data_IF_723265238004
#
_entry.id   IF_723265238004
#
_cell.length_a   1.000
_cell.length_b   1.000
_cell.length_c   1.000
_cell.angle_alpha   90.00
_cell.angle_beta   90.00
_cell.angle_gamma   90.00
#
_symmetry.space_group_name_H-M   'P 1'
#
loop_
_entity.id
_entity.type
_entity.pdbx_description
1 polymer ?
#
# COMPACT_ATOMS: atom_id res chain seq x y z
N UNK A 1 -4.90 -12.17 -6.21
CA UNK A 1 -5.87 -12.35 -7.33
C UNK A 1 -5.91 -11.12 -8.33
N UNK A 2 -6.32 -11.20 -9.47
CA UNK A 2 -6.60 -10.07 -10.54
C UNK A 2 -7.89 -9.45 -10.57
N UNK A 3 -7.89 -8.34 -9.52
CA UNK A 3 -9.48 -7.70 -9.65
C UNK A 3 -10.46 -8.46 -8.81
N UNK A 4 -11.38 -8.58 -9.86
CA UNK A 4 -12.39 -9.56 -9.20
C UNK A 4 -12.71 -10.60 -10.86
N UNK A 5 -11.41 -10.75 -11.60
CA UNK A 5 -11.87 -12.27 -12.22
C UNK A 5 -11.76 -13.32 -11.59
N UNK A 6 -11.37 -14.52 -12.71
CA UNK A 6 -11.62 -16.00 -11.61
C UNK A 6 -10.00 -16.53 -12.01
N UNK A 7 -9.02 -15.32 -12.55
CA UNK A 7 -7.89 -15.62 -12.21
C UNK A 7 -6.64 -15.33 -11.13
N UNK A 8 -6.17 -16.82 -10.50
CA UNK A 8 -5.39 -16.83 -9.46
C UNK A 8 -4.40 -17.23 -9.64
N UNK A 9 -3.36 -16.45 -8.70
CA UNK A 9 -1.79 -16.81 -8.65
C UNK A 9 -1.64 -17.56 -7.27
N UNK A 10 -1.48 -19.36 -7.68
CA UNK A 10 -0.85 -19.83 -6.18
C UNK A 10 0.29 -20.00 -5.95
N UNK A 11 0.53 -20.01 -5.15
CA UNK A 11 2.25 -20.43 -4.39
C UNK A 11 2.25 -21.49 -3.08
N UNK A 12 2.76 -22.75 -3.40
CA UNK A 12 2.64 -23.77 -2.38
C UNK A 12 3.20 -23.35 -0.81
N UNK A 13 3.24 -23.79 0.34
CA UNK A 13 3.76 -23.04 1.22
C UNK A 13 4.92 -23.70 2.24
N UNK A 14 4.87 -25.18 1.06
CA UNK A 14 6.09 -26.28 1.22
C UNK A 14 5.58 -27.40 2.43
N UNK A 15 4.35 -27.24 2.65
CA UNK A 15 4.35 -28.65 4.03
C UNK A 15 3.74 -29.87 3.17
N UNK A 16 3.64 -29.91 2.05
CA UNK A 16 3.31 -31.01 1.19
C UNK A 16 4.47 -30.89 -0.03
N UNK A 17 4.86 -31.83 -0.61
CA UNK A 17 6.30 -31.89 -1.97
C UNK A 17 5.56 -31.58 -3.00
N UNK A 18 4.34 -31.68 -3.38
CA UNK A 18 3.60 -31.24 -4.19
C UNK A 18 3.08 -29.97 -4.19
N UNK A 19 3.27 -29.14 -3.62
CA UNK A 19 3.12 -28.11 -2.78
C UNK A 19 4.23 -26.94 -2.30
N UNK A 20 5.07 -26.66 -3.66
CA UNK A 20 6.38 -26.26 -3.35
C UNK A 20 6.34 -24.90 -3.75
N UNK A 21 6.95 -24.35 -2.65
CA UNK A 21 7.00 -22.68 -2.23
C UNK A 21 8.08 -22.05 -3.64
N UNK A 22 8.56 -23.16 -4.78
CA UNK A 22 9.36 -22.32 -5.23
C UNK A 22 8.44 -22.43 -7.44
N UNK A 23 6.71 -23.01 -6.83
CA UNK A 23 6.30 -22.97 -8.01
C UNK A 23 4.78 -22.25 -8.02
N UNK A 24 4.80 -21.24 -9.15
CA UNK A 24 3.32 -20.71 -8.74
C UNK A 24 2.21 -21.65 -10.40
N UNK A 25 1.47 -21.42 -9.62
CA UNK A 25 0.52 -22.04 -10.78
C UNK A 25 -0.94 -20.82 -10.59
N UNK A 26 -0.74 -20.60 -12.08
CA UNK A 26 -2.15 -20.03 -12.38
C UNK A 26 -3.49 -20.56 -12.46
N UNK A 27 -4.24 -20.39 -11.68
CA UNK A 27 -5.51 -20.79 -12.04
C UNK A 27 -6.88 -20.56 -11.88
N UNK A 28 -7.54 -20.84 -13.02
CA UNK A 28 -9.25 -20.56 -13.13
C UNK A 28 -10.18 -21.19 -12.39
N UNK A 29 -10.97 -20.01 -11.43
CA UNK A 29 -11.93 -20.29 -10.65
C UNK A 29 -12.66 -20.86 -11.44
N UNK A 30 -13.62 -20.14 -12.17
CA UNK A 30 -14.55 -20.47 -13.20
C UNK A 30 -14.09 -21.86 -13.82
N UNK A 31 -13.52 -22.54 -14.33
CA UNK A 31 -13.09 -23.75 -15.05
C UNK A 31 -12.44 -24.59 -14.14
N UNK A 32 -12.39 -24.64 -12.99
CA UNK A 32 -11.67 -25.17 -11.96
C UNK A 32 -10.16 -26.07 -12.20
N UNK A 33 -10.08 -25.23 -12.66
CA UNK A 33 -8.54 -25.92 -13.50
C UNK A 33 -7.35 -25.27 -13.63
N UNK A 34 -6.20 -25.58 -13.25
CA UNK A 34 -4.91 -24.82 -13.72
C UNK A 34 -4.87 -24.39 -14.83
N UNK A 35 -4.35 -23.06 -15.28
CA UNK A 35 -4.10 -22.50 -16.54
C UNK A 35 -2.22 -22.73 -16.83
N UNK A 36 -1.93 -22.69 -16.54
CA UNK A 36 -0.30 -22.72 -16.58
C UNK A 36 0.86 -22.73 -14.95
N UNK A 37 2.30 -23.45 -15.33
CA UNK A 37 2.74 -23.50 -13.94
C UNK A 37 3.89 -22.75 -14.47
N UNK A 38 4.78 -21.74 -13.54
CA UNK A 38 5.90 -21.81 -13.33
C UNK A 38 6.64 -21.90 -12.28
N UNK A 39 7.99 -22.56 -12.71
CA UNK A 39 8.93 -23.21 -11.85
C UNK A 39 9.96 -21.90 -11.47
N UNK A 40 10.28 -21.49 -10.59
CA UNK A 40 11.67 -20.68 -10.29
C UNK A 40 12.74 -21.64 -8.99
N UNK A 41 14.52 -21.32 -9.46
CA UNK A 41 15.18 -21.29 -8.95
C UNK A 41 15.22 -21.43 -6.96
N UNK A 42 14.39 -20.43 -6.21
CA UNK A 42 14.61 -20.18 -4.78
C UNK A 42 13.29 -20.16 -4.78
N UNK A 43 12.71 -20.22 -3.43
CA UNK A 43 10.71 -19.87 -2.93
C UNK A 43 10.37 -18.10 -3.25
N UNK A 44 9.84 -18.30 -3.87
CA UNK A 44 8.82 -17.19 -4.20
C UNK A 44 8.23 -16.64 -3.12
N UNK A 45 8.60 -15.17 -2.99
CA UNK A 45 8.65 -14.63 -1.88
C UNK A 45 7.31 -13.71 -1.51
N UNK A 46 7.34 -13.01 -3.08
CA UNK A 46 5.73 -12.33 -3.33
C UNK A 46 5.49 -12.33 -4.84
N UNK A 47 4.05 -12.01 -4.86
CA UNK A 47 3.53 -12.16 -6.20
C UNK A 47 2.86 -10.71 -6.49
N UNK A 48 2.94 -9.96 -7.35
CA UNK A 48 1.85 -8.84 -7.74
C UNK A 48 1.67 -8.62 -9.21
N UNK A 49 -0.31 -8.51 -9.36
CA UNK A 49 -0.70 -8.62 -10.57
C UNK A 49 -1.37 -7.47 -11.09
N UNK A 50 -0.99 -7.49 -11.97
CA UNK A 50 -2.40 -6.12 -12.84
C UNK A 50 -2.76 -6.63 -13.93
N UNK A 51 -3.86 -6.26 -14.74
CA UNK A 51 -3.79 -6.39 -16.35
C UNK A 51 -3.29 -6.63 -17.27
N UNK A 52 -2.13 -6.40 -17.29
CA UNK A 52 -0.74 -6.51 -18.13
C UNK A 52 0.13 -7.08 -18.09
N UNK A 53 0.60 -7.15 -16.44
CA UNK A 53 1.76 -7.45 -15.75
C UNK A 53 1.47 -8.67 -14.98
N UNK A 54 2.44 -9.79 -14.87
CA UNK A 54 2.55 -10.34 -13.49
C UNK A 54 3.92 -10.20 -13.11
N UNK A 55 4.41 -10.03 -11.61
CA UNK A 55 5.53 -9.81 -11.41
C UNK A 55 5.46 -10.76 -10.34
N UNK A 56 7.20 -11.65 -10.37
CA UNK A 56 7.23 -13.06 -9.57
C UNK A 56 8.49 -11.94 -8.25
N UNK A 57 8.75 -11.99 -7.24
CA UNK A 57 9.76 -11.51 -6.34
C UNK A 57 9.91 -12.75 -5.75
N UNK A 58 11.51 -12.73 -6.49
CA UNK A 58 12.25 -13.90 -5.17
C UNK A 58 13.64 -12.98 -3.93
N UNK A 59 14.13 -13.39 -3.65
CA UNK A 59 15.43 -12.94 -2.59
C UNK A 59 16.07 -11.68 -3.49
N UNK A 60 16.68 -12.20 -4.64
CA UNK A 60 17.35 -11.08 -4.97
C UNK A 60 17.32 -10.54 -6.51
N UNK A 61 15.97 -11.17 -7.26
CA UNK A 61 16.15 -11.42 -8.47
C UNK A 61 13.85 -10.52 -8.50
N UNK A 62 13.63 -9.72 -9.13
CA UNK A 62 12.36 -9.68 -9.41
C UNK A 62 12.10 -10.27 -11.42
N UNK A 63 11.41 -10.94 -11.55
CA UNK A 63 10.62 -10.73 -12.71
C UNK A 63 9.59 -10.29 -13.79
N UNK A 64 9.32 -10.13 -14.43
CA UNK A 64 8.49 -9.36 -14.87
C UNK A 64 7.76 -9.70 -16.41
N UNK A 65 6.84 -10.50 -16.24
CA UNK A 65 6.14 -10.99 -17.34
C UNK A 65 4.87 -10.61 -17.86
N UNK A 66 4.41 -10.85 -19.10
CA UNK A 66 2.86 -10.61 -19.96
C UNK A 66 2.42 -11.57 -19.54
N UNK A 67 0.87 -10.76 -18.44
CA UNK A 67 0.02 -12.02 -17.65
C UNK A 67 -0.52 -12.96 -18.98
N UNK A 68 -0.75 -12.84 -20.13
CA UNK A 68 -1.17 -13.76 -21.31
C UNK A 68 -0.50 -14.60 -21.49
N UNK A 69 0.21 -14.52 -22.44
CA UNK A 69 1.48 -15.08 -22.59
C UNK A 69 2.18 -15.88 -21.96
N UNK A 70 2.67 -15.30 -20.93
CA UNK A 70 3.79 -15.76 -19.67
C UNK A 70 5.03 -15.37 -20.12
N UNK A 71 5.22 -14.73 -21.17
CA UNK A 71 6.81 -14.72 -21.52
C UNK A 71 7.45 -13.27 -20.32
N UNK A 72 8.64 -13.38 -20.20
CA UNK A 72 9.42 -12.85 -20.10
C UNK A 72 9.81 -11.80 -20.51
N UNK A 73 9.18 -10.65 -19.94
CA UNK A 73 9.80 -9.20 -20.44
C UNK A 73 10.79 -8.79 -19.83
N UNK A 74 11.32 -8.82 -18.74
CA UNK A 74 12.72 -8.22 -18.14
C UNK A 74 12.85 -9.08 -16.54
N UNK A 75 13.98 -9.25 -16.32
CA UNK A 75 14.32 -9.75 -14.91
C UNK A 75 15.15 -8.50 -14.50
N UNK A 76 14.81 -8.20 -12.69
CA UNK A 76 15.66 -7.60 -12.54
C UNK A 76 16.29 -7.75 -11.29
N UNK A 77 17.77 -7.32 -10.94
CA UNK A 77 18.68 -8.08 -9.96
C UNK A 77 17.80 -6.98 -8.89
N UNK A 78 17.94 -7.42 -7.29
CA UNK A 78 17.50 -6.46 -6.33
C UNK A 78 18.22 -6.64 -5.28
N UNK A 79 18.29 -5.83 -4.21
CA UNK A 79 19.14 -6.11 -2.96
C UNK A 79 18.72 -7.19 -2.10
N UNK A 80 19.18 -7.78 -1.39
CA UNK A 80 18.49 -9.14 -0.62
C UNK A 80 17.14 -8.41 0.17
N UNK A 81 16.35 -8.85 -0.64
CA UNK A 81 14.54 -9.10 -0.22
C UNK A 81 13.79 -9.69 0.22
N UNK A 82 14.35 -10.20 1.58
CA UNK A 82 13.96 -11.17 2.30
C UNK A 82 12.47 -11.69 2.92
N UNK A 83 11.72 -9.96 3.22
CA UNK A 83 10.56 -9.95 2.92
C UNK A 83 9.80 -10.20 1.90
N UNK A 84 10.00 -9.77 0.48
CA UNK A 84 9.57 -9.60 -0.88
C UNK A 84 8.69 -8.45 -0.90
N UNK A 85 9.31 -7.32 -0.32
CA UNK A 85 9.01 -6.35 -0.30
C UNK A 85 8.70 -5.53 -1.64
N UNK A 86 7.37 -5.66 -2.35
CA UNK A 86 7.50 -4.81 -3.55
C UNK A 86 5.87 -3.92 -4.04
N UNK A 87 5.46 -2.87 -4.94
CA UNK A 87 4.47 -2.56 -4.35
C UNK A 87 4.19 -2.61 -6.22
N UNK A 88 3.36 -3.04 -7.15
CA UNK A 88 3.19 -2.32 -8.55
C UNK A 88 1.20 -1.67 -8.59
N UNK A 89 1.86 -0.35 -9.40
CA UNK A 89 0.71 0.20 -9.65
C UNK A 89 -0.27 -0.65 -10.51
N UNK A 90 -1.99 -0.43 -10.00
CA UNK A 90 -3.26 -1.07 -10.91
C UNK A 90 -3.28 -0.23 -12.19
N UNK A 91 -2.95 0.41 -12.01
CA UNK A 91 -3.05 1.54 -13.41
C UNK A 91 -2.03 1.37 -14.30
N UNK A 92 -3.04 1.30 -16.04
CA UNK A 92 -2.33 0.79 -16.66
C UNK A 92 -1.61 2.06 -17.41
N UNK A 93 -1.99 3.10 -17.56
CA UNK A 93 -1.08 4.42 -17.60
C UNK A 93 -0.12 5.10 -16.90
N UNK A 94 -0.05 4.30 -15.38
CA UNK A 94 1.01 4.83 -14.87
C UNK A 94 1.31 3.63 -14.20
N UNK A 95 1.93 2.78 -15.40
CA UNK A 95 2.27 1.20 -14.67
C UNK A 95 3.54 1.00 -14.10
N UNK A 96 3.91 1.60 -13.04
CA UNK A 96 4.82 1.15 -12.12
C UNK A 96 5.16 0.54 -11.16
N UNK A 97 6.32 0.24 -11.07
CA UNK A 97 6.77 -0.72 -9.81
C UNK A 97 7.88 -0.87 -9.03
N UNK A 98 7.90 -0.66 -7.82
CA UNK A 98 8.44 -0.39 -7.00
C UNK A 98 9.19 -1.50 -6.17
N UNK A 99 10.51 -1.23 -5.97
CA UNK A 99 11.51 -2.43 -5.35
C UNK A 99 12.42 -1.37 -3.99
N UNK A 100 12.71 -1.97 -2.84
CA UNK A 100 13.66 -1.58 -2.19
C UNK A 100 15.48 -1.36 -2.79
N UNK A 101 15.64 -0.10 -2.68
CA UNK A 101 17.36 0.39 -3.32
C UNK A 101 18.38 -0.36 -2.29
N UNK A 102 18.21 -0.18 -1.12
CA UNK A 102 18.67 -0.73 -0.15
C UNK A 102 18.24 -1.24 0.70
N UNK A 103 19.54 -2.05 1.45
CA UNK A 103 18.99 -2.70 3.00
C UNK A 103 19.72 -2.46 4.22
N UNK A 104 20.05 -1.17 4.22
CA UNK A 104 20.21 -0.28 5.12
C UNK A 104 19.87 1.26 5.38
N UNK A 105 19.20 1.35 4.22
CA UNK A 105 18.46 2.87 3.77
C UNK A 105 17.00 2.80 3.60
N UNK A 106 16.01 3.49 3.50
CA UNK A 106 14.78 3.58 3.09
C UNK A 106 14.57 4.33 1.71
N UNK A 107 15.06 3.83 1.03
CA UNK A 107 15.33 3.94 -0.88
C UNK A 107 14.12 2.68 -1.65
N UNK A 108 14.06 3.13 -2.72
CA UNK A 108 12.83 2.17 -3.27
C UNK A 108 13.54 2.76 -4.61
N UNK A 109 13.27 2.43 -5.92
CA UNK A 109 13.79 2.15 -7.24
C UNK A 109 12.20 1.87 -7.44
N UNK A 110 11.96 2.53 -8.61
CA UNK A 110 10.62 2.78 -9.39
C UNK A 110 10.90 2.43 -10.51
N UNK A 111 10.29 1.58 -11.63
CA UNK A 111 10.13 0.97 -12.70
C UNK A 111 9.08 1.17 -13.44
N UNK A 112 9.26 1.75 -14.18
CA UNK A 112 7.74 1.66 -15.60
C UNK A 112 7.59 0.05 -15.92
N UNK A 113 6.94 -0.47 -15.89
CA UNK A 113 7.19 -1.98 -16.08
C UNK A 113 6.10 -2.17 -17.72
N UNK A 114 5.69 -1.23 -18.05
CA UNK A 114 5.52 -1.33 -19.56
C UNK A 114 6.27 -1.43 -20.50
N UNK A 115 7.72 -0.18 -20.29
CA UNK A 115 8.96 -0.21 -21.03
C UNK A 115 9.78 -0.83 -20.51
N UNK A 116 9.75 -1.31 -19.49
CA UNK A 116 10.79 -2.66 -18.50
C UNK A 116 12.24 -1.00 -18.22
N UNK A 117 11.82 0.32 -17.88
CA UNK A 117 13.42 0.92 -17.74
C UNK A 117 12.55 1.68 -16.21
N UNK A 118 13.75 2.37 -15.73
CA UNK A 118 14.27 2.61 -14.55
C UNK A 118 13.68 4.37 -14.74
N UNK A 119 12.54 4.07 -13.94
CA UNK A 119 12.06 6.06 -13.37
C UNK A 119 12.81 7.19 -12.94
N UNK A 120 12.77 6.26 -11.92
CA UNK A 120 13.51 7.02 -10.73
C UNK A 120 14.00 6.04 -9.15
N UNK A 121 14.80 6.95 -8.39
CA UNK A 121 14.88 6.39 -7.19
C UNK A 121 14.01 7.35 -5.90
N UNK A 122 13.32 6.95 -5.02
CA UNK A 122 12.90 7.68 -3.86
C UNK A 122 13.72 7.25 -2.93
N UNK A 123 14.67 8.17 -1.98
CA UNK A 123 15.06 8.28 -1.12
C UNK A 123 14.00 8.68 0.29
N UNK A 124 13.48 7.47 0.51
CA UNK A 124 12.52 8.25 1.81
C UNK A 124 12.16 7.89 2.95
N UNK A 125 13.36 7.35 3.30
CA UNK A 125 13.76 6.98 4.71
C UNK A 125 15.00 6.83 5.42
N UNK A 126 15.78 6.78 6.43
CA UNK A 126 17.20 6.69 6.92
C UNK A 126 17.16 5.32 7.26
N UNK A 127 16.23 4.30 7.76
CA UNK A 127 16.00 3.28 7.65
C UNK A 127 15.43 2.14 6.83
N UNK A 128 15.56 0.96 6.83
CA UNK A 128 15.02 0.03 6.02
C UNK A 128 13.35 -0.08 5.21
N UNK A 129 13.06 -0.30 4.06
CA UNK A 129 11.57 0.53 3.90
C UNK A 129 10.94 -1.63 5.09
N UNK A 130 10.04 -1.04 5.22
CA UNK A 130 9.07 -2.01 5.96
C UNK A 130 7.94 -2.30 4.96
N UNK A 131 7.17 -1.36 4.28
CA UNK A 131 5.86 -0.86 3.68
C UNK A 131 6.03 0.15 2.57
N UNK A 132 5.41 -0.11 1.27
CA UNK A 132 4.91 0.55 0.12
C UNK A 132 4.10 -0.02 -0.64
N UNK A 133 2.75 0.97 -0.83
CA UNK A 133 2.17 1.12 -1.73
C UNK A 133 1.58 2.11 -2.56
N UNK A 134 1.26 1.83 -4.12
CA UNK A 134 1.17 2.75 -5.11
C UNK A 134 -0.68 3.42 -4.74
N UNK A 135 -0.76 4.65 -4.94
CA UNK A 135 -2.03 4.73 -5.39
C UNK A 135 -3.12 4.25 -6.37
N UNK A 136 -4.33 3.96 -6.32
CA UNK A 136 -5.38 3.20 -7.39
C UNK A 136 -4.86 4.21 -9.02
N UNK A 137 -4.41 5.29 -9.31
CA UNK A 137 -4.04 6.18 -10.54
C UNK A 137 -2.42 5.77 -10.18
N UNK A 138 -1.96 4.96 -9.95
CA UNK A 138 -0.68 5.30 -9.98
C UNK A 138 0.62 6.75 -10.05
N UNK A 139 -0.28 7.41 -9.46
CA UNK A 139 0.59 8.96 -9.48
C UNK A 139 1.19 8.98 -7.96
N UNK A 140 1.19 8.01 -7.02
CA UNK A 140 1.91 8.25 -5.54
C UNK A 140 2.45 7.25 -5.21
N UNK A 141 2.77 7.26 -4.13
CA UNK A 141 3.69 6.04 -3.58
C UNK A 141 3.68 6.40 -1.66
N UNK A 142 3.06 6.11 -1.10
CA UNK A 142 3.07 5.91 0.42
C UNK A 142 4.29 4.91 0.78
N UNK A 143 4.96 4.90 1.58
CA UNK A 143 6.11 4.34 1.85
C UNK A 143 6.18 4.31 3.68
N UNK A 144 6.73 3.76 4.43
CA UNK A 144 7.33 3.36 5.77
C UNK A 144 8.10 2.79 6.24
N UNK A 145 9.50 2.98 7.03
CA UNK A 145 10.24 2.31 7.02
C UNK A 145 10.32 1.54 8.51
N UNK A 146 10.92 0.40 8.58
CA UNK A 146 11.62 -0.43 9.73
C UNK A 146 11.13 0.03 11.24
N UNK A 147 11.42 1.57 11.38
CA UNK A 147 11.10 2.85 12.54
C UNK A 147 9.74 2.97 12.53
N UNK A 148 8.94 2.94 11.45
CA UNK A 148 7.52 3.25 11.68
C UNK A 148 7.12 4.33 12.44
N UNK A 149 7.94 5.27 12.83
CA UNK A 149 7.22 6.41 13.38
C UNK A 149 7.29 7.20 12.23
N UNK A 150 7.19 7.83 10.80
CA UNK A 150 6.86 8.50 9.44
C UNK A 150 5.89 7.59 8.64
N UNK A 151 5.32 8.12 7.96
CA UNK A 151 4.70 7.42 7.15
C UNK A 151 4.57 8.75 5.69
N UNK A 152 5.09 8.30 4.47
CA UNK A 152 5.69 9.37 3.60
C UNK A 152 5.04 9.03 2.12
N UNK A 153 4.57 10.00 1.68
CA UNK A 153 3.71 10.18 -0.01
C UNK A 153 4.12 11.04 -0.50
N UNK A 154 5.36 10.50 -1.99
CA UNK A 154 5.81 11.03 -2.62
C UNK A 154 5.16 10.88 -4.13
N UNK A 155 4.79 11.81 -4.76
CA UNK A 155 4.69 11.95 -6.10
C UNK A 155 5.49 11.07 -7.13
N UNK A 156 4.87 10.45 -8.15
CA UNK A 156 6.22 9.41 -8.75
C UNK A 156 6.63 9.96 -10.05
N UNK A 157 5.94 11.14 -10.50
CA UNK A 157 6.88 12.03 -11.08
C UNK A 157 7.76 13.30 -10.68
N UNK A 158 7.59 13.26 -9.65
CA UNK A 158 8.79 14.26 -8.69
C UNK A 158 9.15 13.59 -7.24
N UNK A 159 9.78 12.59 -7.45
CA UNK A 159 10.60 11.42 -6.23
C UNK A 159 10.91 12.74 -4.96
N UNK A 160 11.14 14.04 -5.61
CA UNK A 160 11.21 15.00 -4.32
C UNK A 160 10.24 15.59 -3.60
N UNK A 161 8.62 15.64 -4.10
CA UNK A 161 8.21 16.20 -3.56
C UNK A 161 7.19 15.06 -2.69
N UNK A 162 6.77 15.08 -1.39
CA UNK A 162 6.64 14.40 -0.31
C UNK A 162 5.73 15.26 0.58
N UNK A 163 4.43 14.24 0.99
CA UNK A 163 3.85 14.39 2.11
C UNK A 163 4.43 14.07 3.37
N UNK A 164 5.02 14.20 4.39
CA UNK A 164 5.25 13.69 5.52
C UNK A 164 4.79 13.24 6.48
N UNK A 165 3.76 12.68 6.97
CA UNK A 165 2.71 12.08 8.27
C UNK A 165 3.41 11.80 9.40
N UNK A 166 3.59 12.02 10.56
CA UNK A 166 3.96 11.58 12.43
C UNK A 166 2.79 10.54 13.20
N UNK A 167 3.24 9.04 12.09
CA UNK A 167 2.25 7.80 13.36
C UNK A 167 1.85 8.22 14.83
N UNK A 168 3.01 8.06 14.96
CA UNK A 168 3.67 8.59 16.51
C UNK A 168 4.94 8.59 16.60
N UNK A 169 5.39 8.43 17.78
CA UNK A 169 6.65 9.18 19.07
C UNK A 169 7.73 7.65 18.98
N UNK A 170 6.35 6.67 19.45
CA UNK A 170 7.46 5.35 19.19
C UNK A 170 7.43 4.82 18.17
N UNK A 171 8.76 3.70 17.86
CA UNK A 171 8.33 2.97 16.95
C UNK A 171 7.36 1.47 16.84
N UNK A 172 6.92 1.58 15.72
CA UNK A 172 5.62 1.02 15.65
C UNK A 172 6.14 -0.23 14.05
N UNK A 173 6.16 -1.25 14.26
CA UNK A 173 6.41 -2.20 13.05
C UNK A 173 4.70 -1.59 11.94
N UNK A 174 5.36 -1.38 10.30
CA UNK A 174 3.90 -0.77 9.82
C UNK A 174 3.38 -1.89 9.55
N UNK A 175 2.12 -2.91 9.51
CA UNK A 175 1.73 -4.25 8.43
C UNK A 175 1.32 -4.06 7.19
N UNK A 176 0.65 -2.92 6.62
CA UNK A 176 0.09 -2.40 5.74
C UNK A 176 -0.43 -1.32 5.66
N UNK A 177 -0.31 -0.63 4.34
CA UNK A 177 -1.23 0.70 3.97
C UNK A 177 -1.86 0.86 3.15
N UNK A 178 -2.49 1.91 2.68
CA UNK A 178 -4.10 1.42 1.52
C UNK A 178 -4.39 3.01 1.51
N UNK A 179 -4.64 3.46 0.06
CA UNK A 179 -5.04 4.66 -0.07
C UNK A 179 -6.12 4.46 -0.48
N UNK A 180 -6.84 5.61 0.16
CA UNK A 180 -8.27 5.61 -0.73
C UNK A 180 -8.44 5.59 -2.08
N UNK A 181 -9.32 4.69 -3.03
CA UNK A 181 -9.62 5.06 -4.72
C UNK A 181 -9.54 6.71 -5.02
N UNK A 182 -8.93 7.08 -5.61
CA UNK A 182 -9.44 8.38 -6.22
C UNK A 182 -8.69 8.35 -7.77
N UNK A 183 -9.02 9.07 -8.56
CA UNK A 183 -8.49 9.76 -10.14
C UNK A 183 -7.47 10.71 -9.54
N UNK A 184 -7.68 11.48 -8.72
CA UNK A 184 -6.57 12.64 -8.70
C UNK A 184 -5.67 12.48 -7.38
N UNK A 185 -5.43 13.48 -6.49
CA UNK A 185 -4.85 12.75 -5.18
C UNK A 185 -5.74 12.04 -4.00
N UNK A 186 -5.41 11.32 -3.61
CA UNK A 186 -6.08 10.14 -2.93
C UNK A 186 -6.77 11.38 -1.52
N UNK A 187 -7.82 11.39 -0.80
CA UNK A 187 -8.13 11.65 0.46
C UNK A 187 -7.82 11.39 1.63
N UNK A 188 -7.55 9.96 1.61
CA UNK A 188 -7.45 9.49 2.69
C UNK A 188 -6.11 8.20 2.23
N UNK A 189 -5.45 8.30 3.27
CA UNK A 189 -4.68 7.11 3.52
C UNK A 189 -4.53 6.24 4.92
N UNK A 190 -4.34 5.21 4.61
CA UNK A 190 -4.77 4.34 6.01
C UNK A 190 -3.52 3.50 6.27
N UNK A 191 -2.74 3.33 7.17
CA UNK A 191 -1.27 2.70 8.53
C UNK A 191 -2.04 1.69 9.04
N UNK A 192 -1.96 0.30 9.24
CA UNK A 192 -2.13 -0.45 10.57
C UNK A 192 -0.83 -0.85 10.79
N UNK A 193 -0.63 -1.05 12.17
CA UNK A 193 0.63 -1.20 13.11
C UNK A 193 0.99 -2.23 13.87
N UNK A 194 1.70 -2.61 14.29
CA UNK A 194 2.26 -3.33 15.29
C UNK A 194 1.22 -2.82 16.74
N UNK A 195 1.44 -1.57 17.01
CA UNK A 195 0.31 -1.16 18.56
C UNK A 195 -0.80 -1.46 18.25
N UNK A 196 -1.68 -2.41 17.20
CA UNK A 196 -2.99 -2.16 17.55
C UNK A 196 -3.63 -1.38 16.64
N UNK A 197 -3.36 -0.35 16.56
CA UNK A 197 -3.87 0.87 15.89
C UNK A 197 -3.83 0.93 14.66
N UNK A 198 -5.05 1.66 13.71
CA UNK A 198 -5.11 1.90 12.51
C UNK A 198 -4.99 4.05 12.24
N UNK A 199 -4.15 4.21 11.95
CA UNK A 199 -3.70 5.15 11.61
C UNK A 199 -4.22 5.99 9.84
N UNK A 200 -4.99 7.11 10.02
CA UNK A 200 -5.87 7.44 9.04
C UNK A 200 -5.26 8.96 8.92
N UNK A 201 -4.68 8.88 7.50
CA UNK A 201 -3.99 10.82 7.22
C UNK A 201 -4.73 11.07 5.81
N UNK A 202 -5.69 11.89 6.49
CA UNK A 202 -6.14 13.24 5.14
C UNK A 202 -4.96 13.84 4.55
N UNK A 203 -5.03 13.50 3.04
CA UNK A 203 -3.76 14.06 2.10
C UNK A 203 -5.06 15.03 1.17
N UNK A 204 -5.80 15.20 0.90
CA UNK A 204 -7.06 16.19 -0.12
C UNK A 204 -7.16 17.38 0.74
N UNK A 205 -6.93 17.55 2.06
CA UNK A 205 -7.26 18.83 2.71
C UNK A 205 -6.05 19.37 3.35
N UNK A 206 -4.51 18.81 3.13
CA UNK A 206 -3.35 19.11 2.87
C UNK A 206 -3.21 20.50 1.88
N UNK A 207 -3.77 20.32 0.34
CA UNK A 207 -3.26 20.62 -0.50
C UNK A 207 -4.12 22.32 -0.45
N UNK A 208 -4.79 22.50 0.33
CA UNK A 208 -5.38 23.79 0.98
C UNK A 208 -4.96 24.39 2.23
N UNK A 209 -3.20 25.08 2.22
CA UNK A 209 -2.90 25.13 4.00
C UNK A 209 -3.39 26.88 3.66
N UNK A 210 -4.43 27.02 4.51
CA UNK A 210 -4.58 28.13 5.35
C UNK A 210 -3.27 28.99 5.08
N UNK A 211 -3.45 29.75 4.33
CA UNK A 211 -2.25 30.79 4.53
C UNK A 211 -1.92 31.45 5.89
N UNK A 212 -1.10 30.56 6.82
CA UNK A 212 -0.53 31.07 7.96
C UNK A 212 0.59 32.58 7.68
N UNK A 213 -0.23 33.83 7.21
CA UNK A 213 0.98 34.95 7.59
C UNK A 213 2.00 34.79 8.88
N UNK A 214 2.56 34.14 8.25
CA UNK A 214 4.04 34.41 9.35
C UNK A 214 4.67 36.05 9.71
N UNK A 215 4.29 36.66 9.96
CA UNK A 215 4.76 38.03 10.33
C UNK A 215 6.16 37.38 11.16
N UNK A 216 7.92 38.05 9.96
CA UNK A 216 8.62 37.31 10.52
C UNK A 216 9.53 38.01 9.58
N UNK A 217 10.04 39.43 9.41
CA UNK A 217 11.17 39.69 8.43
C UNK A 217 12.70 38.75 8.93
N UNK A 218 13.42 38.37 8.01
CA UNK A 218 14.65 37.86 8.49
C UNK A 218 14.57 36.54 7.91
N UNK A 219 14.56 35.67 7.02
CA UNK A 219 15.22 34.06 6.80
C UNK A 219 15.12 34.34 5.80
N UNK A 220 15.94 34.60 4.74
CA UNK A 220 16.09 34.16 3.14
C UNK A 220 17.25 33.31 3.47
N UNK A 221 17.07 32.06 3.05
CA UNK A 221 18.64 31.35 2.06
C UNK A 221 18.51 30.06 3.36
N UNK A 222 17.71 28.97 3.25
CA UNK A 222 17.79 27.61 3.20
C UNK A 222 17.41 26.83 2.26
N UNK A 223 17.89 25.65 1.58
CA UNK A 223 17.60 25.09 0.18
C UNK A 223 16.55 24.27 1.54
N UNK A 224 15.45 23.95 0.43
CA UNK A 224 14.20 23.71 1.24
C UNK A 224 14.50 21.74 1.47
N UNK A 225 14.85 21.25 2.33
CA UNK A 225 15.09 20.36 2.94
C UNK A 225 14.38 19.81 4.11
N UNK A 226 13.58 18.95 3.93
CA UNK A 226 12.48 17.67 5.23
C UNK A 226 12.18 18.54 6.09
N UNK A 227 11.05 19.11 6.20
CA UNK A 227 10.01 19.71 7.59
C UNK A 227 8.83 19.58 7.58
N UNK A 228 8.41 19.13 6.29
CA UNK A 228 6.67 19.25 6.12
C UNK A 228 6.06 18.12 6.72
N UNK A 229 6.79 17.96 7.96
CA UNK A 229 5.67 16.81 8.90
C UNK A 229 4.47 17.73 9.29
N UNK A 230 2.90 17.00 8.14
CA UNK A 230 1.64 17.57 7.92
C UNK A 230 1.22 17.79 9.82
N UNK A 231 0.13 18.88 9.77
CA UNK A 231 -0.50 19.18 10.93
C UNK A 231 -0.89 18.24 11.51
N UNK A 232 -1.43 18.06 12.73
CA UNK A 232 -1.47 16.61 13.23
C UNK A 232 -2.84 16.44 13.05
N UNK A 233 -3.45 18.18 13.03
CA UNK A 233 -5.12 18.04 12.56
C UNK A 233 -5.75 17.01 11.47
N UNK A 234 -4.33 16.91 10.61
CA UNK A 234 -4.40 15.75 9.47
C UNK A 234 -4.56 13.93 9.60
N UNK A 235 -4.12 14.04 11.02
CA UNK A 235 -4.13 12.47 11.31
C UNK A 235 -4.75 12.23 12.66
N UNK A 236 -5.41 10.98 12.16
CA UNK A 236 -6.72 10.39 12.86
C UNK A 236 -6.11 9.39 13.65
N UNK A 237 -6.41 8.27 14.00
CA UNK A 237 -6.27 6.85 15.58
C UNK A 237 -7.39 6.31 15.86
N UNK A 238 -7.66 5.13 15.20
CA UNK A 238 -8.22 4.20 15.62
C UNK A 238 -7.94 3.49 17.06
N UNK A 239 -7.75 3.45 17.97
CA UNK A 239 -7.09 3.32 18.87
C UNK A 239 -7.88 1.61 18.98
N UNK A 240 -6.66 0.38 19.59
CA UNK A 240 -7.25 -0.78 20.01
C UNK A 240 -8.34 -1.15 18.79
N UNK A 241 -8.22 -1.15 17.69
CA UNK A 241 -8.98 -1.58 16.23
C UNK A 241 -8.21 -3.13 16.27
N UNK A 242 -7.08 -3.45 16.22
CA UNK A 242 -7.22 -5.29 16.89
C UNK A 242 -6.12 -5.39 17.22
N UNK A 243 -5.81 -6.49 17.90
CA UNK A 243 -4.72 -6.57 19.25
C UNK A 243 -3.67 -6.29 18.67
N UNK A 244 -3.15 -6.05 19.84
CA UNK A 244 -1.41 -5.68 19.67
C UNK A 244 -1.13 -6.61 19.33
N UNK A 245 0.22 -6.55 18.21
CA UNK A 245 1.20 -7.25 17.74
C UNK A 245 0.64 -8.47 16.89
N UNK A 246 -1.04 -8.85 16.70
CA UNK A 246 -1.31 -9.21 15.40
C UNK A 246 -1.46 -8.38 14.45
N UNK A 247 -0.42 -9.08 13.11
CA UNK A 247 -0.35 -9.07 11.90
C UNK A 247 -1.77 -8.37 10.75
N UNK A 248 -1.83 -7.51 10.56
CA UNK A 248 -3.41 -6.72 9.87
C UNK A 248 -3.13 -6.52 8.48
N UNK A 249 -4.02 -6.52 7.61
CA UNK A 249 -4.28 -5.45 6.78
C UNK A 249 -5.29 -4.48 6.04
N UNK A 250 -5.36 -3.69 6.20
CA UNK A 250 -6.63 -2.71 6.00
C UNK A 250 -6.91 -2.41 4.87
N UNK A 251 -7.86 -2.36 3.49
CA UNK A 251 -7.77 -1.40 2.35
C UNK A 251 -9.35 -0.35 2.62
N UNK A 252 -8.60 0.50 2.10
CA UNK A 252 -10.01 1.75 2.30
C UNK A 252 -10.38 1.41 0.80
N UNK A 253 -11.83 0.72 0.79
CA UNK A 253 -12.62 -0.13 -0.79
C UNK A 253 -13.40 1.26 -1.46
N UNK A 254 -13.42 2.27 -0.23
CA UNK A 254 -15.08 3.17 -1.13
C UNK A 254 -14.45 4.47 -0.28
N UNK A 255 -13.96 5.84 -1.19
CA UNK A 255 -14.34 6.98 -0.49
C UNK A 255 -15.58 7.70 -1.42
N UNK A 256 -16.58 8.50 -0.35
CA UNK A 256 -16.80 9.40 -1.35
C UNK A 256 -16.52 11.19 0.04
N UNK A 257 -16.80 11.73 -1.36
CA UNK A 257 -16.51 13.20 -0.87
C UNK A 257 -17.95 14.18 -0.47
N UNK A 258 -18.75 14.60 0.29
CA UNK A 258 -19.09 16.02 0.40
C UNK A 258 -18.40 17.08 0.01
N UNK A 259 -18.96 17.85 -1.18
CA UNK A 259 -18.68 19.01 -1.52
C UNK A 259 -19.90 19.81 -1.76
N UNK A 260 -19.09 21.24 -1.18
CA UNK A 260 -20.60 22.34 -1.08
C UNK A 260 -20.38 22.68 -2.32
N UNK A 261 -21.37 22.57 -3.54
CA UNK A 261 -22.06 22.93 -4.66
C UNK A 261 -21.27 24.09 -5.02
N UNK A 262 -21.55 25.17 -4.34
CA UNK A 262 -20.88 26.62 -4.37
C UNK A 262 -19.33 27.11 -4.00
N UNK A 263 -18.87 26.03 -3.15
CA UNK A 263 -17.33 26.92 -3.15
C UNK A 263 -16.57 25.32 -3.39
N UNK A 264 -16.79 24.21 -4.22
CA UNK A 264 -16.02 23.09 -3.94
C UNK A 264 -15.53 22.72 -2.62
N UNK A 265 -15.70 23.32 -1.59
CA UNK A 265 -14.98 22.57 -0.20
C UNK A 265 -15.49 21.81 -0.23
N UNK A 266 -14.36 20.33 0.44
CA UNK A 266 -14.89 19.67 1.11
C UNK A 266 -15.62 19.62 2.56
N UNK A 267 -16.89 19.77 2.34
CA UNK A 267 -17.52 18.88 3.63
C UNK A 267 -17.70 18.08 4.55
N UNK A 268 -17.09 16.80 3.99
CA UNK A 268 -16.92 15.59 4.90
C UNK A 268 -16.55 14.79 3.54
N UNK A 269 -15.33 14.05 4.39
CA UNK A 269 -14.66 12.38 3.61
C UNK A 269 -15.34 11.32 4.87
N UNK A 270 -16.63 10.40 3.41
CA UNK A 270 -16.77 9.09 4.36
C UNK A 270 -16.08 8.09 3.49
N UNK A 271 -15.53 7.09 4.21
CA UNK A 271 -14.90 5.69 3.70
C UNK A 271 -15.10 4.59 4.54
N UNK A 272 -14.99 4.11 3.50
CA UNK A 272 -15.33 2.29 3.88
C UNK A 272 -14.00 1.58 4.12
N UNK A 273 -13.81 1.09 5.66
CA UNK A 273 -12.66 0.08 5.49
C UNK A 273 -12.82 -1.10 5.82
N UNK A 274 -11.98 -1.81 5.07
CA UNK A 274 -11.63 -3.55 5.44
C UNK A 274 -10.72 -3.78 6.32
N UNK A 275 -10.43 -4.33 7.32
CA UNK A 275 -9.27 -5.25 7.86
C UNK A 275 -9.36 -6.86 8.16
N UNK A 276 -8.20 -7.17 7.90
CA UNK A 276 -8.11 -8.45 8.17
C UNK A 276 -7.28 -8.88 9.03
N UNK A 277 -7.12 -9.71 9.99
CA UNK A 277 -6.01 -10.23 10.96
C UNK A 277 -5.52 -11.57 10.87
N UNK A 278 -4.33 -11.59 10.79
CA UNK A 278 -3.58 -13.05 10.98
C UNK A 278 -4.62 -14.10 11.83
N UNK A 279 -5.30 -13.80 13.09
CA UNK A 279 -6.21 -14.69 13.58
C UNK A 279 -7.48 -14.98 13.30
N UNK A 280 -7.54 -14.59 11.48
CA UNK A 280 -8.88 -14.77 10.93
C UNK A 280 -10.15 -13.62 11.03
N UNK A 281 -9.57 -12.94 11.74
CA UNK A 281 -10.97 -11.95 11.97
C UNK A 281 -11.19 -11.05 10.63
N UNK A 282 -11.95 -10.82 9.77
CA UNK A 282 -12.41 -10.20 8.99
C UNK A 282 -13.60 -8.38 9.73
N UNK A 283 -13.59 -7.32 9.32
CA UNK A 283 -13.60 -6.29 10.16
C UNK A 283 -14.05 -5.39 8.77
N UNK A 284 -15.63 -4.60 9.07
CA UNK A 284 -16.28 -3.99 8.03
C UNK A 284 -15.92 -2.42 9.08
N UNK A 285 -15.61 -1.48 8.75
CA UNK A 285 -15.45 0.03 9.33
C UNK A 285 -16.36 1.09 8.45
N UNK A 286 -16.78 1.73 8.71
CA UNK A 286 -17.69 3.25 8.41
C UNK A 286 -16.95 4.08 9.16
N UNK A 287 -16.46 5.32 8.17
CA UNK A 287 -15.32 6.21 8.71
C UNK A 287 -15.80 7.70 7.89
N UNK A 288 -15.90 8.53 8.59
CA UNK A 288 -16.63 10.19 8.26
C UNK A 288 -15.54 10.45 8.77
N UNK A 289 -14.70 11.84 8.07
CA UNK A 289 -14.18 12.89 8.79
C UNK A 289 -15.47 13.93 8.37
N UNK A 290 -15.04 14.82 9.54
CA UNK A 290 -16.03 16.12 8.95
C UNK A 290 -15.02 17.77 8.66
N UNK A 291 -15.46 18.40 7.91
CA UNK A 291 -14.61 19.40 7.74
C UNK A 291 -13.42 20.03 8.75
N UNK A 292 -13.98 19.73 10.08
CA UNK A 292 -13.39 20.44 11.29
C UNK A 292 -12.20 19.17 11.27
N UNK A 293 -12.04 18.13 10.26
CA UNK A 293 -10.95 17.22 10.77
C UNK A 293 -11.55 16.63 12.12
N UNK A 294 -12.93 16.36 12.19
CA UNK A 294 -12.88 15.22 13.32
C UNK A 294 -13.58 13.99 12.66
N UNK A 295 -12.75 12.68 13.19
CA UNK A 295 -13.06 11.56 13.04
C UNK A 295 -14.48 10.62 13.61
N UNK A 296 -15.13 10.64 13.33
CA UNK A 296 -16.12 9.39 13.36
C UNK A 296 -16.01 8.23 12.80
N UNK A 297 -16.41 7.14 13.25
CA UNK A 297 -16.57 5.66 13.15
C UNK A 297 -17.36 4.31 13.90
N UNK A 298 -17.78 3.64 13.15
CA UNK A 298 -18.70 2.43 13.28
C UNK A 298 -18.34 1.15 12.69
N UNK A 299 -17.92 0.08 13.49
CA UNK A 299 -17.72 -1.24 13.23
C UNK A 299 -19.14 -1.75 12.65
N UNK A 300 -19.34 -2.24 11.21
CA UNK A 300 -20.24 -2.64 10.64
C UNK A 300 -20.45 -3.88 11.09
N UNK A 301 -19.43 -4.72 10.81
CA UNK A 301 -19.45 -5.99 10.61
C UNK A 301 -18.21 -6.72 10.99
N UNK A 302 -17.99 -7.96 11.83
CA UNK A 302 -16.89 -8.22 12.38
C UNK A 302 -17.49 -10.25 11.50
N UNK A 303 -16.28 -10.94 11.13
CA UNK A 303 -16.24 -12.36 10.91
C UNK A 303 -15.49 -12.72 11.50
N UNK A 304 -15.43 -13.96 11.83
CA UNK A 304 -14.27 -15.13 11.71
C UNK A 304 -14.17 -15.98 10.17
N UNK A 305 -13.69 -15.99 9.78
CA UNK A 305 -13.00 -16.21 8.42
C UNK A 305 -12.49 -17.92 8.84
N UNK A 306 -11.94 -18.08 9.74
CA UNK A 306 -11.50 -19.43 10.32
C UNK A 306 -12.62 -20.64 10.58
N UNK A 307 -13.92 -19.56 10.86
CA UNK A 307 -15.08 -20.48 11.49
C UNK A 307 -15.97 -21.19 10.04
N UNK A 308 -16.02 -20.02 8.98
CA UNK A 308 -16.37 -20.21 8.14
C UNK A 308 -16.14 -21.70 7.02
N UNK A 309 -15.25 -21.93 7.12
CA UNK A 309 -14.75 -22.87 5.94
C UNK A 309 -15.06 -24.32 7.16
N UNK A 310 -15.46 -24.22 8.33
CA UNK A 310 -15.96 -26.06 8.89
C UNK A 310 -17.27 -25.86 8.45
N UNK A 311 -18.12 -25.34 8.17
CA UNK A 311 -19.67 -25.83 7.35
C UNK A 311 -19.98 -26.02 6.05
N UNK A 312 -18.30 -26.23 5.61
CA UNK A 312 -18.56 -26.72 4.08
C UNK A 312 -18.07 -27.85 3.71
N UNK A 313 -17.83 -28.98 4.86
CA UNK A 313 -17.19 -30.09 4.32
C UNK A 313 -18.62 -31.69 3.89
N UNK A 314 -18.82 -31.65 3.31
CA UNK A 314 -19.88 -32.76 3.12
C UNK A 314 -19.26 -34.50 3.70
#
# INVERSE_FOLDING_TARGET
>A
MLFTSSLLAIVGAGDQPSLSPRRLCLFNTTTGAPLRELNFLTSILAIRMNRKRLIVILQDKAYVYEINSLSILDTFDTVPNIKGLCALSPCLDACYMALPASTTKGSALLYNVMDCNLHCEIEAHRSPLAAMVFSSNGMYIATASEQGTLVRVHLVSDATKSYSFRRGSYSSTIFSLSFGPSKQLPDILAATSSSGSIHLFTLGFASHPRSKRSSGFLGSIIPDAVNDVLDPAYHHVLHNAVPAGVKSSAVIRKVENVTDTSSSELLACRANMCVITYNGYFQEYNLSIDAHQKLSWSLERETNLLTVTLDKVP
#
